data_IF_414981795370
#
_entry.id   IF_414981795370
#
_cell.length_a   1.000
_cell.length_b   1.000
_cell.length_c   1.000
_cell.angle_alpha   90.00
_cell.angle_beta   90.00
_cell.angle_gamma   90.00
#
_symmetry.space_group_name_H-M   'P 1'
#
loop_
_entity.id
_entity.type
_entity.pdbx_description
1 polymer ?
#
# COMPACT_ATOMS: atom_id res chain seq x y z
N UNK A 1 -6.74 18.52 -11.91
CA UNK A 1 -6.27 17.66 -10.38
C UNK A 1 -5.94 16.46 -11.42
N UNK A 2 -4.57 15.87 -10.93
CA UNK A 2 -4.39 14.50 -11.09
C UNK A 2 -4.79 13.98 -9.61
N UNK A 3 -5.27 12.20 -10.26
CA UNK A 3 -5.65 12.02 -8.67
C UNK A 3 -4.39 11.17 -8.52
N UNK A 4 -3.76 11.12 -6.88
CA UNK A 4 -2.64 10.01 -6.42
C UNK A 4 -3.37 9.31 -5.50
N UNK A 5 -3.58 7.91 -5.54
CA UNK A 5 -3.31 7.13 -4.21
C UNK A 5 -2.62 6.95 -3.32
N UNK A 6 -2.63 7.18 -1.83
CA UNK A 6 -1.62 6.91 -1.15
C UNK A 6 -1.70 5.74 -0.57
N UNK A 7 -0.72 4.93 -0.79
CA UNK A 7 -0.59 3.05 -0.02
C UNK A 7 0.28 3.44 0.68
N UNK A 8 -0.18 2.41 1.75
CA UNK A 8 0.33 2.10 2.92
C UNK A 8 0.39 0.46 2.88
N UNK A 9 1.26 -0.21 2.74
CA UNK A 9 1.95 -1.70 2.84
C UNK A 9 2.75 -2.12 3.77
N UNK A 10 2.05 -2.91 4.28
CA UNK A 10 3.27 -4.06 5.00
C UNK A 10 3.28 -5.45 4.66
N UNK A 11 4.64 -5.77 4.39
CA UNK A 11 4.81 -6.90 3.36
C UNK A 11 5.58 -8.09 4.25
N UNK A 12 5.80 -9.69 3.78
CA UNK A 12 6.09 -10.34 4.97
C UNK A 12 6.71 -11.60 4.16
N UNK A 13 7.66 -12.12 4.32
CA UNK A 13 7.68 -13.41 4.16
C UNK A 13 8.77 -14.58 4.76
N UNK A 14 8.51 -15.63 4.77
CA UNK A 14 8.94 -16.24 5.78
C UNK A 14 10.50 -16.61 5.59
N UNK A 15 11.21 -16.49 4.52
CA UNK A 15 12.32 -16.28 3.72
C UNK A 15 12.80 -14.89 3.69
N UNK A 16 14.06 -14.32 4.64
CA UNK A 16 14.43 -13.17 4.55
C UNK A 16 14.88 -12.68 3.29
N UNK A 17 15.64 -14.10 2.30
CA UNK A 17 16.37 -13.46 1.14
C UNK A 17 15.18 -12.77 -0.39
N UNK A 18 13.44 -13.12 0.38
CA UNK A 18 12.27 -12.86 -0.28
C UNK A 18 12.15 -11.11 -0.30
N UNK A 19 12.59 -11.24 1.64
CA UNK A 19 12.29 -9.02 1.50
C UNK A 19 12.98 -8.50 0.61
N UNK A 20 14.52 -9.24 1.44
CA UNK A 20 16.10 -8.61 0.43
C UNK A 20 15.72 -8.31 -1.09
N UNK A 21 15.21 -9.41 -1.85
CA UNK A 21 14.82 -8.98 -3.02
C UNK A 21 13.49 -8.09 -3.39
N UNK A 22 12.67 -7.98 -2.43
CA UNK A 22 11.59 -6.95 -2.77
C UNK A 22 12.14 -5.78 -2.34
N UNK A 23 13.04 -5.31 -1.48
CA UNK A 23 13.55 -4.10 -0.88
C UNK A 23 14.82 -3.71 -2.59
N UNK A 24 15.18 -4.50 -2.78
CA UNK A 24 16.02 -4.40 -4.11
C UNK A 24 15.52 -3.71 -4.95
N UNK A 25 14.09 -4.95 -5.58
CA UNK A 25 13.30 -4.26 -6.43
C UNK A 25 12.65 -2.66 -5.78
N UNK A 26 11.97 -2.48 -4.87
CA UNK A 26 11.62 -1.17 -4.60
C UNK A 26 12.91 -0.25 -4.20
N UNK A 27 13.48 -0.16 -4.34
CA UNK A 27 14.85 0.57 -3.80
C UNK A 27 15.14 1.12 -5.59
N UNK A 28 15.16 -0.02 -6.49
CA UNK A 28 15.56 0.27 -7.83
C UNK A 28 14.30 0.71 -8.80
N UNK A 29 13.81 0.81 -8.32
CA UNK A 29 12.18 1.14 -9.17
C UNK A 29 11.86 -0.10 -9.90
N UNK A 30 12.38 -1.42 -9.63
CA UNK A 30 12.27 -2.35 -10.49
C UNK A 30 10.73 -3.24 -10.14
N UNK A 31 10.08 -2.87 -8.87
CA UNK A 31 8.69 -4.10 -8.68
C UNK A 31 8.49 -4.47 -9.99
N UNK A 32 7.91 -3.49 -11.31
CA UNK A 32 7.66 -4.51 -11.98
C UNK A 32 8.19 -5.71 -12.33
N UNK A 33 9.73 -6.24 -12.06
CA UNK A 33 10.46 -7.97 -12.00
C UNK A 33 9.15 -9.00 -11.14
N UNK A 34 8.08 -8.23 -10.27
CA UNK A 34 7.09 -8.73 -9.70
C UNK A 34 5.80 -9.38 -10.54
N UNK A 35 5.49 -7.85 -11.43
CA UNK A 35 4.41 -8.09 -11.94
C UNK A 35 4.61 -8.07 -13.25
N UNK A 36 4.04 -9.73 -13.51
CA UNK A 36 4.60 -10.31 -14.77
C UNK A 36 3.70 -10.43 -16.50
N UNK A 37 2.97 -9.18 -16.01
CA UNK A 37 2.33 -8.20 -17.24
C UNK A 37 1.62 -6.66 -16.76
N UNK A 38 2.16 -5.93 -17.50
CA UNK A 38 1.59 -4.64 -17.41
C UNK A 38 0.11 -4.73 -17.09
N UNK A 39 0.02 -4.71 -15.53
CA UNK A 39 -1.42 -4.32 -14.74
C UNK A 39 -1.63 -3.46 -14.42
N UNK A 40 -2.17 -1.92 -15.00
CA UNK A 40 -2.29 -0.78 -14.08
C UNK A 40 -1.11 0.38 -13.96
N UNK A 41 -0.11 0.70 -14.87
CA UNK A 41 0.13 1.62 -14.62
C UNK A 41 1.47 2.09 -13.83
N UNK A 42 1.35 0.97 -12.84
CA UNK A 42 2.62 0.84 -11.90
C UNK A 42 3.96 0.26 -12.44
N UNK A 43 4.78 1.27 -13.09
CA UNK A 43 5.95 0.98 -13.22
C UNK A 43 7.06 0.60 -12.51
N UNK A 44 7.12 1.75 -11.64
CA UNK A 44 7.36 1.78 -10.26
C UNK A 44 6.52 2.18 -8.57
N UNK A 45 6.57 1.43 -7.67
CA UNK A 45 6.66 2.44 -6.57
C UNK A 45 6.43 3.56 -6.28
N UNK A 46 6.85 4.72 -7.10
CA UNK A 46 6.57 6.24 -7.08
C UNK A 46 7.45 6.64 -5.79
N UNK A 47 8.72 6.15 -5.30
CA UNK A 47 9.39 6.12 -3.97
C UNK A 47 10.41 7.60 -4.28
N UNK A 48 10.29 8.24 -5.00
CA UNK A 48 10.61 9.28 -5.35
C UNK A 48 12.21 9.32 -5.09
N UNK A 49 12.67 8.41 -5.26
CA UNK A 49 14.37 8.31 -4.54
C UNK A 49 14.27 8.15 -2.71
N UNK A 50 13.27 7.37 -2.07
CA UNK A 50 13.33 7.67 -0.85
C UNK A 50 13.84 5.62 -0.53
N UNK A 51 14.41 5.53 0.38
CA UNK A 51 15.50 3.60 0.28
C UNK A 51 15.25 2.87 1.54
N UNK A 52 14.72 2.17 0.94
CA UNK A 52 14.16 0.88 2.57
C UNK A 52 15.95 0.29 2.92
N UNK A 53 16.40 1.14 3.82
CA UNK A 53 17.06 -0.17 4.25
C UNK A 53 16.64 -0.81 5.52
N UNK A 54 17.64 -2.58 5.44
CA UNK A 54 17.05 -3.84 5.71
C UNK A 54 18.17 -4.21 6.70
N UNK A 55 18.01 -4.59 7.88
CA UNK A 55 18.83 -6.30 8.47
C UNK A 55 19.18 -6.65 7.67
N UNK A 56 19.95 -7.53 7.64
CA UNK A 56 20.21 -9.31 7.38
C UNK A 56 19.00 -9.91 8.52
N UNK A 57 18.46 -10.79 8.00
CA UNK A 57 16.90 -11.89 8.57
C UNK A 57 15.66 -11.24 8.58
N UNK A 58 15.44 -9.71 8.20
CA UNK A 58 14.02 -8.63 8.43
C UNK A 58 13.12 -9.87 7.38
N UNK A 59 12.08 -9.89 7.98
CA UNK A 59 11.01 -11.05 7.12
C UNK A 59 9.62 -10.07 7.00
N UNK A 60 10.16 -8.55 7.58
CA UNK A 60 8.86 -7.85 7.50
C UNK A 60 9.28 -6.66 7.59
N UNK A 61 8.50 -5.73 5.91
CA UNK A 61 9.47 -4.33 5.94
C UNK A 61 7.65 -4.00 5.73
N UNK A 62 7.21 -2.21 6.35
CA UNK A 62 6.53 -1.52 5.88
C UNK A 62 7.18 -0.26 4.71
N UNK A 63 6.42 0.01 3.81
CA UNK A 63 6.44 0.88 2.61
C UNK A 63 5.33 2.01 2.20
N UNK A 64 5.86 2.91 1.92
CA UNK A 64 4.65 4.01 1.90
C UNK A 64 4.62 4.07 0.19
N UNK A 65 4.22 4.56 -0.62
CA UNK A 65 4.09 4.84 -2.37
C UNK A 65 3.03 4.89 -2.95
N UNK A 66 2.88 6.13 -3.95
CA UNK A 66 1.83 6.68 -4.50
C UNK A 66 1.69 5.71 -5.90
N UNK A 67 0.24 5.80 -6.39
CA UNK A 67 -0.30 5.34 -7.53
C UNK A 67 -1.12 6.22 -8.33
N UNK A 68 -1.05 6.55 -9.55
CA UNK A 68 -2.00 6.88 -10.17
C UNK A 68 -3.84 6.24 -10.05
N UNK A 69 -4.49 7.30 -9.39
CA UNK A 69 -6.19 7.20 -9.59
C UNK A 69 -6.67 6.04 -8.14
N UNK A 70 -5.52 4.95 -8.70
CA UNK A 70 -6.53 3.78 -7.73
C UNK A 70 -4.75 2.96 -7.31
N UNK A 71 -5.37 1.77 -6.07
CA UNK A 71 -4.60 1.06 -5.34
C UNK A 71 -3.56 0.05 -6.52
N UNK A 72 -2.60 -0.11 -6.34
CA UNK A 72 -2.67 -1.56 -7.26
C UNK A 72 -2.77 -2.87 -6.74
N UNK A 73 -3.71 -3.17 -6.84
CA UNK A 73 -4.41 -4.26 -6.14
C UNK A 73 -3.70 -5.31 -7.18
N UNK A 74 -3.52 -5.23 -8.83
CA UNK A 74 -3.06 -6.69 -9.47
C UNK A 74 -1.76 -7.13 -8.82
N UNK A 75 -0.90 -5.76 -8.16
CA UNK A 75 0.54 -5.97 -7.61
C UNK A 75 0.85 -6.71 -6.54
N UNK A 76 -0.75 -6.49 -5.64
CA UNK A 76 -0.90 -7.50 -4.40
C UNK A 76 -0.87 -8.44 -4.45
N UNK A 77 -2.00 -9.11 -5.50
CA UNK A 77 -2.28 -10.03 -6.14
C UNK A 77 -1.32 -11.32 -5.98
N UNK A 78 -0.16 -10.53 -6.90
CA UNK A 78 0.70 -11.22 -7.65
C UNK A 78 2.28 -11.74 -6.81
N UNK A 79 2.36 -10.31 -6.04
CA UNK A 79 3.25 -10.88 -5.26
C UNK A 79 2.91 -12.19 -4.13
N UNK A 80 1.51 -12.19 -3.71
CA UNK A 80 0.98 -13.23 -2.83
C UNK A 80 0.94 -14.26 -3.38
N UNK A 81 0.20 -14.68 -5.00
CA UNK A 81 -0.04 -15.96 -5.62
C UNK A 81 1.29 -16.29 -6.00
N UNK A 82 1.64 -15.33 -6.33
CA UNK A 82 3.09 -16.48 -7.21
C UNK A 82 4.62 -16.17 -6.61
N UNK A 83 4.66 -15.37 -5.43
CA UNK A 83 5.61 -15.24 -4.51
C UNK A 83 6.03 -15.62 -2.95
N UNK A 84 4.33 -15.64 -2.85
CA UNK A 84 3.78 -16.52 -1.13
C UNK A 84 4.39 -15.48 0.09
N UNK A 85 4.46 -14.02 -0.73
CA UNK A 85 3.98 -13.05 0.52
C UNK A 85 2.97 -12.80 1.23
N UNK A 86 2.85 -12.81 2.41
CA UNK A 86 1.51 -12.09 3.15
C UNK A 86 1.76 -10.16 3.38
N UNK A 87 0.68 -9.66 2.63
CA UNK A 87 0.20 -8.59 2.47
C UNK A 87 -1.16 -8.04 3.38
N UNK A 88 -0.36 -6.95 4.48
CA UNK A 88 -2.11 -6.24 4.48
C UNK A 88 -1.65 -4.87 3.72
N UNK A 89 -2.34 -4.18 3.12
CA UNK A 89 -2.20 -2.43 2.41
C UNK A 89 -3.56 -2.02 3.08
N UNK A 90 -3.19 -0.80 3.03
CA UNK A 90 -4.27 0.28 3.18
C UNK A 90 -3.92 1.52 2.18
N UNK A 91 -5.10 2.41 1.70
CA UNK A 91 -4.94 3.15 0.50
C UNK A 91 -6.08 4.07 0.50
N UNK A 92 -5.39 5.58 0.06
CA UNK A 92 -6.51 6.89 0.44
C UNK A 92 -6.37 7.17 -0.78
N UNK A 93 -7.43 7.89 -1.27
CA UNK A 93 -7.37 8.79 -2.36
C UNK A 93 -8.36 9.75 -1.94
N UNK A 94 -7.64 11.04 -1.67
CA UNK A 94 -8.75 11.74 -0.67
C UNK A 94 -9.79 12.56 -2.25
N UNK A 95 -9.07 13.17 -3.23
CA UNK A 95 -9.69 13.57 -4.60
C UNK A 95 -10.78 12.90 -5.10
N UNK A 96 -11.23 11.71 -4.69
CA UNK A 96 -12.03 10.94 -5.12
C UNK A 96 -12.96 10.73 -4.16
N UNK A 97 -12.60 11.02 -2.48
CA UNK A 97 -13.04 10.23 -1.60
C UNK A 97 -13.41 8.88 -1.39
N UNK A 98 -11.92 8.71 -1.36
CA UNK A 98 -12.10 6.97 -1.60
C UNK A 98 -10.96 6.86 -0.65
N UNK A 99 -11.04 5.29 0.12
CA UNK A 99 -10.11 4.64 1.03
C UNK A 99 -10.24 3.22 1.23
N UNK A 100 -9.54 2.36 1.34
CA UNK A 100 -10.12 1.16 1.72
C UNK A 100 -8.55 0.39 2.21
N UNK A 101 -8.92 -1.10 2.35
CA UNK A 101 -7.87 -1.77 2.30
C UNK A 101 -7.97 -3.41 1.68
N UNK A 102 -6.68 -3.71 1.59
CA UNK A 102 -6.32 -5.58 0.92
C UNK A 102 -5.90 -5.97 2.27
N UNK A 103 -5.91 -7.20 2.43
CA UNK A 103 -5.05 -8.20 2.92
C UNK A 103 -5.42 -9.66 1.90
N UNK A 104 -3.99 -10.40 2.04
CA UNK A 104 -3.52 -11.92 1.63
C UNK A 104 -4.76 -12.55 2.51
N UNK A 105 -4.76 -12.29 3.53
CA UNK A 105 -5.30 -13.54 4.29
C UNK A 105 -6.73 -13.42 4.34
N UNK A 106 -7.79 -12.43 3.98
CA UNK A 106 -8.84 -12.27 3.32
C UNK A 106 -9.12 -12.23 2.16
N UNK A 107 -8.92 -12.96 0.82
CA UNK A 107 -8.89 -12.77 -0.57
C UNK A 107 -9.92 -11.86 -1.02
N UNK A 108 -10.88 -11.71 0.15
CA UNK A 108 -11.72 -11.07 -0.58
C UNK A 108 -11.47 -9.31 -0.13
N UNK A 109 -11.41 -8.51 -1.44
CA UNK A 109 -11.45 -7.15 -1.20
C UNK A 109 -12.42 -6.44 -0.28
N UNK A 110 -12.25 -6.19 1.19
CA UNK A 110 -12.95 -4.98 1.15
C UNK A 110 -12.74 -3.73 0.34
N UNK A 111 -13.29 -3.58 -0.31
CA UNK A 111 -13.52 -2.20 -1.21
C UNK A 111 -14.75 -1.72 -0.63
N UNK A 112 -14.73 -1.45 0.42
CA UNK A 112 -15.78 -0.47 1.18
C UNK A 112 -15.04 0.44 0.85
N UNK A 113 -16.04 1.24 0.29
CA UNK A 113 -15.93 2.38 -0.27
C UNK A 113 -16.24 3.30 0.56
N UNK A 114 -15.55 3.72 1.67
CA UNK A 114 -15.91 4.78 2.80
C UNK A 114 -16.20 6.09 2.37
N UNK A 115 -16.55 6.85 3.22
CA UNK A 115 -16.82 8.50 2.72
C UNK A 115 -15.52 9.00 3.87
N UNK A 116 -15.19 9.71 2.94
CA UNK A 116 -13.73 10.22 4.08
C UNK A 116 -14.25 10.84 5.08
N UNK A 117 -13.83 10.67 6.28
CA UNK A 117 -13.91 11.44 7.79
C UNK A 117 -14.20 12.67 7.45
N UNK A 118 -15.18 13.76 8.08
CA UNK A 118 -15.40 15.30 7.93
C UNK A 118 -14.95 16.11 9.21
N UNK A 119 -14.63 14.95 10.24
CA UNK A 119 -14.35 15.49 11.73
C UNK A 119 -13.23 14.92 11.77
N UNK A 120 -12.07 15.05 12.88
CA UNK A 120 -10.88 14.57 13.56
C UNK A 120 -11.10 13.72 14.57
N UNK A 121 -12.53 13.57 15.47
CA UNK A 121 -13.48 12.53 15.76
C UNK A 121 -13.51 11.30 15.20
N UNK A 122 -14.67 11.76 13.97
CA UNK A 122 -14.47 10.39 12.73
C UNK A 122 -13.54 9.65 12.21
N UNK A 123 -12.42 10.78 11.97
CA UNK A 123 -11.29 9.81 11.62
C UNK A 123 -10.44 8.97 12.69
N UNK A 124 -10.47 9.56 14.04
CA UNK A 124 -10.01 8.55 15.09
C UNK A 124 -11.24 7.42 15.61
N UNK A 125 -12.66 7.21 15.02
CA UNK A 125 -13.50 6.01 15.35
C UNK A 125 -12.83 5.18 14.05
N UNK A 126 -11.91 4.86 13.09
CA UNK A 126 -11.41 4.54 12.13
C UNK A 126 -9.86 4.27 12.11
N UNK A 127 -9.10 4.62 13.58
CA UNK A 127 -7.50 4.70 14.04
C UNK A 127 -7.75 2.59 13.94
N UNK A 128 -8.71 1.98 14.54
CA UNK A 128 -8.16 0.51 14.74
C UNK A 128 -8.50 -0.25 13.43
N UNK A 129 -9.53 0.13 12.28
CA UNK A 129 -9.87 -0.50 10.74
C UNK A 129 -8.74 -0.23 10.32
N UNK A 130 -7.80 1.42 9.75
CA UNK A 130 -7.20 1.85 9.05
C UNK A 130 -6.40 2.19 9.73
N UNK A 131 -5.24 2.11 10.53
CA UNK A 131 -4.28 2.11 11.28
C UNK A 131 -3.16 2.56 10.68
N UNK A 132 -2.76 2.07 9.21
CA UNK A 132 -1.31 2.72 8.83
C UNK A 132 -1.84 3.83 7.90
N UNK A 133 -2.97 4.67 7.36
CA UNK A 133 -3.38 5.59 6.83
C UNK A 133 -4.27 6.68 8.19
N UNK A 134 -4.22 6.32 8.83
CA UNK A 134 -4.91 7.09 10.15
C UNK A 134 -4.32 8.24 9.85
N UNK A 135 -3.21 9.04 9.99
CA UNK A 135 -2.51 10.24 9.85
C UNK A 135 -3.38 10.86 8.91
N UNK A 136 -3.19 10.31 7.58
CA UNK A 136 -3.68 11.18 6.19
C UNK A 136 -5.31 10.99 6.34
N UNK A 137 -6.25 10.30 6.75
CA UNK A 137 -7.68 10.08 7.27
C UNK A 137 -7.71 11.41 8.70
N UNK A 138 -6.66 12.10 9.48
CA UNK A 138 -6.55 12.70 10.41
C UNK A 138 -6.78 14.32 9.42
N UNK A 139 -5.50 14.29 8.44
CA UNK A 139 -5.31 15.38 7.70
C UNK A 139 -6.24 15.84 6.78
N UNK A 140 -7.18 14.82 6.25
CA UNK A 140 -8.21 15.19 5.60
C UNK A 140 -9.24 15.71 5.81
N UNK A 141 -9.65 14.90 7.43
CA UNK A 141 -10.57 15.92 7.71
C UNK A 141 -10.45 17.01 8.99
N UNK A 142 -9.09 17.70 8.92
CA UNK A 142 -9.01 18.68 8.85
C UNK A 142 -8.78 19.62 8.11
N UNK A 143 -8.77 19.63 6.51
CA UNK A 143 -8.72 20.75 5.45
C UNK A 143 -9.81 20.80 4.89
N UNK A 144 -10.94 19.98 5.96
CA UNK A 144 -12.21 20.29 5.12
C UNK A 144 -13.13 21.34 5.50
#
# INVERSE_FOLDING_TARGET
MTSYTVNKMQIKHKDPHMIEKFVDAYNNQKIQTFANRSYSGVNDFGNDGEKLEIDFNTTQVEVTFMTSGYPPLKVYENLHGNFNFEIYAEFIEPSMSYFGKWSSANELMNEQNDWLPQTAKEADELSDTYPLIHHFLRECAIEC
#
